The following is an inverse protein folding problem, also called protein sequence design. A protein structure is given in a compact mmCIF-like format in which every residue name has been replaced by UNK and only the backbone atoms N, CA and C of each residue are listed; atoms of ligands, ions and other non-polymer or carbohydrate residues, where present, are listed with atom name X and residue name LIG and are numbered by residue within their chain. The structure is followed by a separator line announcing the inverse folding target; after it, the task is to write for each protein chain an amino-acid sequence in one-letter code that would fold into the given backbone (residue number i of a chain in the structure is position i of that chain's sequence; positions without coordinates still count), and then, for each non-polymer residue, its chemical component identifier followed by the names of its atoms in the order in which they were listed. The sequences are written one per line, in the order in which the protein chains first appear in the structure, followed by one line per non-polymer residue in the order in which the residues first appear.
data_IF_474259116627
#
_entry.id   IF_474259116627
#
_cell.length_a   1.000
_cell.length_b   1.000
_cell.length_c   1.000
_cell.angle_alpha   90.00
_cell.angle_beta   90.00
_cell.angle_gamma   90.00
#
_symmetry.space_group_name_H-M   'P 1'
#
loop_
_entity.id
_entity.type
_entity.pdbx_description
1 polymer ?
#
# COMPACT_ATOMS: atom_id res chain seq x y z
N UNK A 1 -25.07 -41.60 -15.09
CA UNK A 1 -26.41 -40.96 -16.55
C UNK A 1 -27.72 -40.57 -15.38
N UNK A 2 -27.83 -39.46 -15.33
CA UNK A 2 -29.23 -38.84 -14.66
C UNK A 2 -30.07 -38.95 -15.92
N UNK A 3 -31.71 -39.22 -15.31
CA UNK A 3 -32.91 -38.97 -16.19
C UNK A 3 -33.04 -37.61 -15.52
N UNK A 4 -33.69 -36.75 -16.50
CA UNK A 4 -34.78 -35.51 -15.89
C UNK A 4 -35.91 -35.87 -15.23
N UNK A 5 -36.95 -36.79 -15.68
CA UNK A 5 -37.89 -37.35 -15.79
C UNK A 5 -37.87 -38.79 -15.37
N UNK A 6 -37.21 -39.42 -14.15
CA UNK A 6 -37.32 -40.53 -14.05
C UNK A 6 -38.77 -41.58 -13.91
N UNK A 7 -39.60 -41.16 -13.81
CA UNK A 7 -41.12 -41.54 -13.76
C UNK A 7 -41.94 -42.13 -14.76
N UNK A 8 -41.00 -41.68 -15.91
CA UNK A 8 -41.53 -41.85 -17.58
C UNK A 8 -40.96 -43.34 -17.60
N UNK A 9 -39.86 -43.70 -17.51
CA UNK A 9 -39.11 -45.26 -17.34
C UNK A 9 -40.25 -46.20 -17.05
N UNK A 10 -41.33 -46.33 -16.34
CA UNK A 10 -42.32 -46.64 -15.70
C UNK A 10 -43.16 -47.06 -17.01
N UNK A 11 -42.65 -46.43 -17.91
CA UNK A 11 -44.39 -46.46 -19.15
C UNK A 11 -43.32 -47.78 -20.15
N UNK A 12 -42.24 -48.41 -19.77
CA UNK A 12 -41.85 -49.48 -20.49
C UNK A 12 -41.96 -51.09 -20.18
N UNK A 13 -42.04 -50.83 -18.95
CA UNK A 13 -42.98 -52.57 -18.30
C UNK A 13 -44.47 -52.58 -19.10
N UNK A 14 -44.93 -51.32 -18.74
CA UNK A 14 -46.39 -50.91 -19.70
C UNK A 14 -46.31 -51.43 -20.92
N UNK A 15 -45.60 -50.67 -21.58
CA UNK A 15 -45.05 -51.10 -22.99
C UNK A 15 -45.09 -52.56 -23.23
N UNK A 16 -44.89 -52.97 -22.51
CA UNK A 16 -44.00 -54.57 -22.55
C UNK A 16 -45.12 -55.64 -22.36
N UNK A 17 -46.14 -55.08 -21.31
CA UNK A 17 -47.01 -56.02 -21.03
C UNK A 17 -48.81 -55.42 -22.00
N UNK A 18 -48.35 -54.67 -22.72
CA UNK A 18 -49.93 -54.17 -24.01
C UNK A 18 -48.86 -55.40 -25.09
N UNK A 19 -47.78 -55.20 -25.33
CA UNK A 19 -46.90 -55.92 -26.41
C UNK A 19 -47.22 -56.98 -26.41
N UNK A 20 -46.82 -58.13 -25.30
CA UNK A 20 -46.89 -59.53 -24.66
C UNK A 20 -49.17 -59.81 -24.94
N UNK A 21 -49.55 -58.77 -24.64
CA UNK A 21 -51.13 -59.37 -24.85
C UNK A 21 -51.63 -59.21 -26.01
N UNK A 22 -50.56 -58.52 -26.95
CA UNK A 22 -51.21 -58.12 -28.44
C UNK A 22 -50.50 -59.36 -29.17
N UNK A 23 -49.33 -59.77 -28.66
CA UNK A 23 -48.51 -61.12 -29.55
C UNK A 23 -49.18 -62.35 -29.14
N UNK A 24 -50.01 -62.06 -27.56
CA UNK A 24 -50.24 -63.91 -27.41
C UNK A 24 -51.93 -63.72 -28.09
N UNK A 25 -52.44 -62.76 -28.46
CA UNK A 25 -54.15 -62.56 -29.26
C UNK A 25 -53.58 -63.04 -31.25
N UNK A 26 -51.93 -62.96 -31.53
CA UNK A 26 -51.73 -63.62 -32.61
C UNK A 26 -52.35 -62.65 -33.65
N UNK A 27 -52.31 -61.46 -33.76
CA UNK A 27 -52.76 -60.47 -34.68
C UNK A 27 -52.03 -59.69 -35.36
N UNK A 28 -50.60 -60.01 -34.72
CA UNK A 28 -49.48 -58.88 -35.76
C UNK A 28 -47.83 -59.88 -36.34
N UNK A 29 -47.60 -59.52 -36.96
CA UNK A 29 -46.14 -60.49 -37.03
C UNK A 29 -45.29 -59.92 -36.14
N UNK A 30 -44.61 -60.75 -35.98
CA UNK A 30 -43.11 -61.14 -35.08
C UNK A 30 -42.58 -59.43 -35.53
N UNK A 31 -41.67 -59.37 -36.17
CA UNK A 31 -41.12 -58.21 -36.84
C UNK A 31 -41.88 -56.71 -36.42
N UNK A 32 -43.04 -57.07 -36.95
CA UNK A 32 -43.37 -55.98 -36.91
C UNK A 32 -43.78 -54.98 -35.40
N UNK A 33 -43.78 -56.23 -33.98
CA UNK A 33 -43.81 -56.18 -32.56
C UNK A 33 -42.36 -55.44 -32.11
N UNK A 34 -41.53 -56.47 -32.59
CA UNK A 34 -39.91 -55.75 -32.24
C UNK A 34 -40.00 -54.40 -32.96
N UNK A 35 -40.18 -54.09 -34.09
CA UNK A 35 -40.10 -52.46 -34.39
C UNK A 35 -40.58 -51.47 -33.51
N UNK A 36 -41.84 -51.79 -33.16
CA UNK A 36 -42.79 -51.35 -32.17
C UNK A 36 -42.58 -51.14 -31.04
N UNK A 37 -41.75 -51.88 -30.58
CA UNK A 37 -41.31 -51.85 -29.13
C UNK A 37 -39.87 -50.89 -29.05
N UNK A 38 -38.59 -51.11 -30.46
CA UNK A 38 -37.77 -50.36 -30.10
C UNK A 38 -38.28 -49.18 -30.69
N UNK A 39 -39.23 -48.55 -31.32
CA UNK A 39 -39.24 -47.40 -31.63
C UNK A 39 -39.87 -46.55 -30.37
N UNK A 40 -40.95 -47.12 -29.37
CA UNK A 40 -41.24 -46.76 -28.20
C UNK A 40 -40.16 -46.53 -27.12
N UNK A 41 -39.44 -47.91 -27.23
CA UNK A 41 -38.47 -47.60 -26.48
C UNK A 41 -37.16 -46.58 -26.50
N UNK A 42 -36.94 -46.14 -27.25
CA UNK A 42 -36.44 -45.34 -27.67
C UNK A 42 -37.03 -44.08 -27.50
N UNK A 43 -38.42 -43.64 -28.04
CA UNK A 43 -38.99 -42.58 -27.54
C UNK A 43 -39.08 -42.39 -26.07
N UNK A 44 -39.14 -43.65 -25.46
CA UNK A 44 -39.69 -42.98 -23.69
C UNK A 44 -38.02 -42.88 -23.27
N UNK A 45 -37.17 -43.43 -24.18
CA UNK A 45 -35.83 -43.36 -23.71
C UNK A 45 -35.36 -41.72 -23.44
N UNK A 46 -35.28 -40.94 -24.77
CA UNK A 46 -35.48 -40.00 -25.68
C UNK A 46 -36.15 -38.70 -24.02
N UNK A 47 -37.53 -39.65 -23.71
CA UNK A 47 -38.73 -38.24 -23.51
C UNK A 47 -38.01 -38.37 -21.83
N UNK A 48 -37.30 -39.23 -21.64
CA UNK A 48 -36.62 -39.72 -20.15
C UNK A 48 -35.72 -38.61 -19.77
N UNK A 49 -34.89 -38.03 -20.63
CA UNK A 49 -34.47 -37.07 -21.18
C UNK A 49 -33.06 -37.07 -19.73
N UNK A 50 -32.32 -38.24 -20.88
CA UNK A 50 -30.98 -38.68 -20.31
C UNK A 50 -29.73 -37.84 -20.05
N UNK A 51 -29.91 -37.10 -19.14
CA UNK A 51 -28.09 -36.19 -19.07
C UNK A 51 -26.84 -37.18 -18.61
N UNK A 52 -26.31 -36.64 -19.05
CA UNK A 52 -24.64 -37.15 -18.88
C UNK A 52 -24.29 -35.58 -17.96
N UNK A 53 -24.37 -35.98 -16.68
CA UNK A 53 -23.97 -34.80 -15.93
C UNK A 53 -22.48 -34.68 -16.22
N UNK A 54 -21.76 -33.55 -17.15
CA UNK A 54 -19.96 -33.39 -17.34
C UNK A 54 -19.47 -33.81 -16.13
N UNK A 55 -18.32 -34.14 -16.30
CA UNK A 55 -17.37 -33.68 -15.37
C UNK A 55 -17.36 -32.13 -15.21
N UNK A 56 -18.09 -31.72 -13.81
CA UNK A 56 -17.76 -30.44 -13.65
C UNK A 56 -16.50 -29.99 -13.72
N UNK A 57 -16.83 -28.47 -14.94
CA UNK A 57 -15.08 -27.77 -15.28
C UNK A 57 -14.75 -27.31 -14.04
N UNK A 58 -13.46 -27.75 -13.24
CA UNK A 58 -12.99 -26.96 -12.44
C UNK A 58 -13.24 -25.66 -12.12
N UNK A 59 -13.43 -25.26 -10.93
CA UNK A 59 -13.79 -23.99 -10.74
C UNK A 59 -12.66 -23.36 -10.73
N UNK A 60 -12.92 -21.88 -11.56
CA UNK A 60 -11.87 -20.46 -12.02
C UNK A 60 -11.16 -20.28 -11.01
N UNK A 61 -9.86 -20.43 -11.31
CA UNK A 61 -8.47 -20.53 -10.32
C UNK A 61 -8.11 -19.00 -10.92
N UNK A 62 -7.86 -18.05 -9.68
CA UNK A 62 -6.71 -17.09 -9.93
C UNK A 62 -5.30 -17.37 -9.50
N UNK A 63 -4.10 -17.32 -9.77
CA UNK A 63 -3.13 -17.16 -9.25
C UNK A 63 -2.41 -15.72 -9.42
N UNK A 64 -1.85 -15.30 -8.43
CA UNK A 64 -1.17 -14.17 -7.79
C UNK A 64 0.46 -14.35 -7.47
N UNK A 65 1.09 -14.18 -8.12
CA UNK A 65 2.84 -14.49 -8.22
C UNK A 65 3.41 -13.12 -7.43
N UNK A 66 3.87 -12.94 -6.52
CA UNK A 66 4.38 -11.84 -5.88
C UNK A 66 5.68 -11.49 -6.34
N UNK A 67 5.74 -10.03 -7.24
CA UNK A 67 6.73 -9.97 -8.33
C UNK A 67 7.70 -8.63 -7.78
N UNK A 68 7.80 -8.51 -6.30
CA UNK A 68 8.20 -7.25 -5.29
C UNK A 68 9.52 -7.52 -5.26
N UNK A 69 10.98 -6.18 -4.66
CA UNK A 69 11.79 -6.60 -4.82
C UNK A 69 12.01 -7.72 -3.35
N UNK A 70 11.63 -7.65 -2.66
CA UNK A 70 11.66 -8.42 -1.62
C UNK A 70 11.75 -10.29 -1.39
N UNK A 71 11.74 -10.13 -2.77
CA UNK A 71 11.87 -11.77 -3.27
C UNK A 71 13.08 -11.80 -4.24
N UNK A 72 13.89 -12.48 -3.66
CA UNK A 72 15.04 -12.84 -4.68
C UNK A 72 14.67 -13.54 -6.29
N UNK A 73 15.70 -12.64 -7.11
CA UNK A 73 15.31 -12.99 -8.69
C UNK A 73 15.20 -14.77 -8.83
N UNK A 74 16.06 -15.69 -8.01
CA UNK A 74 15.51 -17.05 -7.93
C UNK A 74 14.29 -17.33 -7.60
N UNK A 75 14.16 -17.29 -6.18
CA UNK A 75 12.51 -17.52 -5.55
C UNK A 75 11.17 -16.93 -6.59
N UNK A 76 11.33 -15.61 -7.28
CA UNK A 76 10.63 -15.64 -8.15
C UNK A 76 10.33 -16.22 -9.41
N UNK A 77 11.55 -16.52 -9.88
CA UNK A 77 11.39 -17.32 -10.88
C UNK A 77 10.94 -18.77 -10.43
N UNK A 78 11.12 -19.63 -9.62
CA UNK A 78 10.71 -20.57 -8.88
C UNK A 78 9.23 -20.90 -8.41
N UNK A 79 9.09 -19.70 -7.89
CA UNK A 79 7.36 -19.14 -7.72
C UNK A 79 6.41 -19.04 -8.82
N UNK A 80 6.81 -18.32 -10.14
CA UNK A 80 6.47 -18.27 -11.23
C UNK A 80 6.80 -19.89 -11.99
N UNK A 81 7.57 -20.55 -11.97
CA UNK A 81 7.46 -22.29 -12.33
C UNK A 81 6.55 -22.63 -11.51
N UNK A 82 6.51 -22.67 -10.38
CA UNK A 82 5.14 -23.02 -9.57
C UNK A 82 3.74 -23.07 -10.15
N UNK A 83 3.22 -21.74 -10.44
CA UNK A 83 2.23 -20.88 -10.33
C UNK A 83 2.10 -21.94 -12.08
N UNK A 84 2.90 -21.89 -13.33
CA UNK A 84 2.76 -22.67 -14.30
C UNK A 84 2.30 -24.19 -14.24
N UNK A 85 3.22 -24.33 -13.25
CA UNK A 85 2.77 -26.04 -13.54
C UNK A 85 1.73 -26.53 -12.79
N UNK A 86 1.45 -25.01 -11.72
CA UNK A 86 -0.75 -25.82 -11.06
C UNK A 86 -1.05 -25.18 -11.65
N UNK A 87 -1.46 -24.15 -13.00
CA UNK A 87 -2.03 -24.02 -13.91
C UNK A 87 -2.04 -24.69 -15.02
N UNK A 88 -1.47 -25.41 -15.48
CA UNK A 88 -1.46 -26.81 -16.30
C UNK A 88 -2.06 -27.63 -15.76
N UNK A 89 -1.56 -28.44 -14.51
CA UNK A 89 -2.27 -29.45 -14.43
C UNK A 89 -4.02 -29.07 -13.39
N UNK A 90 -4.19 -27.56 -13.63
CA UNK A 90 -5.69 -27.55 -12.76
C UNK A 90 -6.40 -27.67 -14.06
N UNK A 91 -5.94 -26.79 -15.84
CA UNK A 91 -6.35 -26.75 -16.92
C UNK A 91 -5.97 -24.79 -17.01
N UNK A 92 -5.70 -25.01 -17.99
CA UNK A 92 -4.84 -23.72 -18.94
C UNK A 92 -6.16 -22.52 -19.54
N UNK A 93 -7.44 -23.17 -19.30
CA UNK A 93 -8.34 -22.56 -20.21
C UNK A 93 -9.10 -22.05 -18.64
N UNK A 94 -9.20 -22.69 -17.28
CA UNK A 94 -9.67 -21.70 -16.24
C UNK A 94 -8.89 -21.84 -15.17
N UNK A 95 -7.55 -21.30 -15.70
CA UNK A 95 -6.36 -20.65 -14.06
C UNK A 95 -5.89 -19.46 -15.17
N UNK A 96 -6.08 -18.37 -14.40
CA UNK A 96 -5.39 -16.66 -14.87
C UNK A 96 -4.29 -16.97 -13.90
N UNK A 97 -3.27 -16.46 -14.81
CA UNK A 97 -1.80 -15.99 -13.94
C UNK A 97 -1.50 -14.66 -13.67
N UNK A 98 -1.23 -14.48 -12.92
CA UNK A 98 -1.23 -13.03 -13.01
C UNK A 98 0.04 -12.52 -12.08
N UNK A 99 1.22 -11.52 -12.03
CA UNK A 99 2.06 -11.09 -11.17
C UNK A 99 2.03 -9.66 -10.51
N UNK A 100 2.16 -9.25 -9.55
CA UNK A 100 1.94 -8.00 -8.85
C UNK A 100 2.84 -7.77 -7.81
N UNK A 101 3.36 -6.15 -8.09
CA UNK A 101 4.31 -5.52 -7.25
C UNK A 101 3.54 -4.50 -7.09
N UNK A 102 4.04 -3.11 -7.70
CA UNK A 102 3.04 -1.75 -7.47
C UNK A 102 2.16 -1.91 -8.29
N UNK A 103 2.41 -2.17 -9.30
CA UNK A 103 0.98 -2.75 -10.41
C UNK A 103 0.93 -4.25 -10.66
N UNK A 104 -0.09 -4.59 -11.14
CA UNK A 104 -0.59 -6.05 -11.35
C UNK A 104 -0.65 -6.39 -12.74
N UNK A 105 -0.05 -7.46 -13.42
CA UNK A 105 -0.54 -7.94 -14.71
C UNK A 105 -0.53 -9.13 -15.22
N UNK A 106 -1.70 -9.58 -15.55
CA UNK A 106 -1.89 -10.72 -15.96
C UNK A 106 -1.52 -11.10 -16.88
N UNK A 107 -0.84 -12.14 -17.06
CA UNK A 107 -0.34 -13.21 -18.06
C UNK A 107 -0.91 -13.67 -18.94
N UNK A 108 -0.72 -13.19 -20.30
CA UNK A 108 -1.72 -13.92 -21.65
C UNK A 108 -1.13 -15.12 -22.29
N UNK A 109 0.03 -15.32 -21.65
CA UNK A 109 0.58 -16.83 -22.26
C UNK A 109 1.91 -17.18 -20.99
N UNK A 110 2.70 -18.16 -21.58
CA UNK A 110 3.50 -18.84 -20.56
C UNK A 110 4.64 -18.05 -19.81
N UNK A 111 4.84 -16.83 -20.67
CA UNK A 111 6.12 -16.05 -20.47
C UNK A 111 5.40 -15.11 -18.92
N UNK A 112 6.92 -14.66 -18.12
CA UNK A 112 6.29 -13.95 -16.81
C UNK A 112 6.07 -12.45 -17.19
N UNK A 113 4.89 -11.76 -16.84
CA UNK A 113 4.99 -10.68 -17.10
C UNK A 113 5.56 -9.64 -15.94
N UNK A 114 5.86 -8.29 -16.88
CA UNK A 114 6.48 -7.17 -16.40
C UNK A 114 5.84 -6.58 -15.16
N UNK A 115 6.41 -6.66 -13.80
CA UNK A 115 5.43 -5.48 -13.09
C UNK A 115 6.88 -4.80 -12.22
N UNK A 116 5.72 -3.54 -11.81
CA UNK A 116 7.31 -2.56 -11.24
C UNK A 116 8.16 -3.39 -10.09
N UNK A 117 8.98 -3.79 -9.30
CA UNK A 117 9.54 -4.32 -8.13
C UNK A 117 9.06 -3.54 -6.96
N UNK A 118 9.66 -3.03 -7.43
CA UNK A 118 10.18 -1.72 -5.99
C UNK A 118 8.90 -1.00 -5.54
N UNK A 119 7.26 -1.69 -4.87
CA UNK A 119 6.44 -1.85 -4.32
C UNK A 119 5.77 -3.14 -4.44
N UNK A 120 4.76 -3.29 -3.28
CA UNK A 120 4.19 -4.64 -3.17
C UNK A 120 2.47 -4.05 -2.78
N UNK A 121 1.86 -4.45 -3.76
CA UNK A 121 0.46 -3.31 -3.02
C UNK A 121 -0.70 -4.62 -3.41
N UNK A 122 -0.51 -5.32 -2.36
CA UNK A 122 -1.07 -6.47 -2.12
C UNK A 122 -2.46 -5.88 -1.50
N UNK A 123 -3.11 -5.01 -1.15
CA UNK A 123 -4.61 -4.37 -1.25
C UNK A 123 -4.81 -4.44 -2.47
N UNK A 124 -4.15 -3.87 -3.78
CA UNK A 124 -4.89 -3.97 -5.01
C UNK A 124 -4.51 -5.09 -5.73
N UNK A 125 -3.78 -5.63 -5.58
CA UNK A 125 -3.82 -6.68 -6.14
C UNK A 125 -5.41 -7.87 -5.54
N UNK A 126 -5.63 -7.91 -4.35
CA UNK A 126 -6.63 -8.48 -4.03
C UNK A 126 -8.13 -7.57 -4.56
N UNK A 127 -8.19 -6.40 -4.69
CA UNK A 127 -9.44 -5.94 -5.57
C UNK A 127 -9.31 -5.99 -6.85
N UNK A 128 -8.21 -6.67 -7.17
CA UNK A 128 -8.22 -6.94 -8.73
C UNK A 128 -8.73 -7.98 -8.91
N UNK A 129 -8.37 -9.12 -8.32
CA UNK A 129 -8.54 -10.89 -8.00
C UNK A 129 -10.39 -10.63 -7.42
N UNK A 130 -11.02 -10.23 -6.72
CA UNK A 130 -11.88 -10.08 -6.99
C UNK A 130 -12.69 -9.29 -8.20
N UNK A 131 -12.15 -8.43 -8.48
CA UNK A 131 -12.99 -8.16 -9.66
C UNK A 131 -13.32 -9.16 -11.42
N UNK A 132 -11.91 -9.53 -11.55
CA UNK A 132 -11.67 -11.05 -12.43
C UNK A 132 -12.23 -11.95 -11.86
N UNK A 133 -12.40 -12.85 -10.83
CA UNK A 133 -13.10 -13.65 -10.36
C UNK A 133 -14.48 -13.18 -10.14
N UNK A 134 -15.67 -11.95 -10.15
CA UNK A 134 -16.94 -11.72 -10.51
C UNK A 134 -17.12 -11.26 -11.28
N UNK A 135 -16.48 -11.40 -12.49
CA UNK A 135 -17.15 -10.70 -13.74
C UNK A 135 -18.16 -11.22 -14.16
N UNK A 136 -18.70 -12.52 -13.74
CA UNK A 136 -19.68 -13.45 -14.84
C UNK A 136 -21.44 -13.16 -14.16
N UNK A 137 -20.94 -12.76 -12.85
CA UNK A 137 -22.47 -12.38 -12.20
C UNK A 137 -23.28 -13.46 -11.76
N UNK A 138 -22.89 -14.52 -12.10
CA UNK A 138 -23.49 -15.59 -11.76
C UNK A 138 -23.28 -15.94 -10.36
N UNK A 139 -24.47 -15.69 -9.84
CA UNK A 139 -24.34 -16.31 -7.89
C UNK A 139 -23.43 -17.66 -7.89
N UNK A 140 -22.31 -17.64 -6.79
CA UNK A 140 -21.68 -19.12 -6.59
C UNK A 140 -22.55 -20.22 -6.26
N UNK A 141 -22.93 -20.91 -7.29
CA UNK A 141 -23.18 -22.49 -7.17
C UNK A 141 -22.11 -22.91 -6.08
N UNK A 142 -22.44 -23.97 -5.04
CA UNK A 142 -21.58 -24.37 -4.51
C UNK A 142 -20.79 -24.83 -4.95
N UNK A 143 -20.97 -25.47 -6.05
CA UNK A 143 -20.10 -26.32 -7.26
C UNK A 143 -18.98 -25.21 -7.79
N UNK A 144 -18.91 -24.40 -7.92
CA UNK A 144 -18.08 -23.31 -8.70
C UNK A 144 -17.35 -22.50 -6.99
N UNK A 145 -16.68 -22.60 -6.33
CA UNK A 145 -16.23 -22.24 -5.36
C UNK A 145 -14.56 -21.21 -6.12
N UNK A 146 -14.45 -19.89 -6.23
CA UNK A 146 -13.79 -19.27 -6.69
C UNK A 146 -12.67 -19.23 -5.69
N UNK A 147 -11.69 -19.47 -6.35
CA UNK A 147 -10.40 -19.67 -5.47
C UNK A 147 -9.30 -18.62 -6.08
N UNK A 148 -8.95 -18.06 -5.59
CA UNK A 148 -7.01 -17.21 -5.31
C UNK A 148 -6.36 -17.92 -4.92
N UNK A 149 -5.50 -18.36 -5.31
CA UNK A 149 -3.59 -18.79 -4.74
C UNK A 149 -2.86 -17.41 -4.94
N UNK A 150 -2.31 -17.24 -3.65
CA UNK A 150 -1.60 -15.87 -3.61
C UNK A 150 -0.05 -16.89 -3.07
N UNK A 151 0.66 -16.34 -3.90
CA UNK A 151 2.50 -16.59 -3.69
C UNK A 151 3.11 -16.00 -3.55
N UNK A 152 3.65 -15.44 -2.01
CA UNK A 152 4.02 -14.19 -1.79
C UNK A 152 4.74 -14.07 -0.12
N UNK A 153 5.95 -13.73 0.11
CA UNK A 153 6.43 -13.80 1.47
C UNK A 153 5.34 -12.94 2.26
N UNK A 154 4.69 -12.08 2.29
CA UNK A 154 3.51 -11.64 2.62
C UNK A 154 4.07 -9.78 3.29
N UNK A 155 4.76 -9.39 3.18
CA UNK A 155 5.32 -7.85 2.99
C UNK A 155 4.41 -7.33 1.88
N UNK A 156 4.15 -6.25 2.51
CA UNK A 156 2.95 -5.35 1.45
C UNK A 156 3.46 -4.13 2.02
N UNK A 157 3.39 -3.00 1.09
CA UNK A 157 4.02 -1.44 1.32
C UNK A 157 3.01 -1.19 1.16
N UNK A 158 1.46 -0.99 1.27
CA UNK A 158 0.39 -0.34 1.37
C UNK A 158 -0.61 -1.36 2.36
N UNK A 159 -1.16 -0.24 3.16
CA UNK A 159 -1.63 -0.50 4.89
C UNK A 159 -3.39 -1.20 3.85
N UNK A 160 -4.01 -2.56 4.37
CA UNK A 160 -5.03 -2.56 4.67
C UNK A 160 -5.27 -4.00 3.44
N UNK A 161 -4.57 -4.92 3.93
CA UNK A 161 -4.41 -6.16 2.98
C UNK A 161 -5.83 -7.06 3.43
N UNK A 162 -5.55 -6.76 4.97
CA UNK A 162 -6.52 -7.65 5.88
C UNK A 162 -7.96 -7.19 5.29
N UNK A 163 -8.40 -5.87 5.18
CA UNK A 163 -9.46 -5.40 4.59
C UNK A 163 -9.63 -5.81 3.09
N UNK A 164 -9.03 -5.89 2.30
CA UNK A 164 -8.90 -6.39 1.32
C UNK A 164 -9.45 -8.04 1.10
N UNK A 165 -8.90 -8.65 2.26
CA UNK A 165 -9.09 -10.25 2.35
C UNK A 165 -10.48 -10.57 2.64
N UNK A 166 -11.17 -9.55 3.56
CA UNK A 166 -12.28 -9.69 4.37
C UNK A 166 -12.91 -9.48 3.58
N UNK A 167 -13.26 -8.77 1.99
CA UNK A 167 -13.93 -8.35 1.10
C UNK A 167 -13.96 -9.84 -0.05
N UNK A 168 -13.04 -10.49 0.34
CA UNK A 168 -12.75 -11.40 -0.72
C UNK A 168 -13.53 -12.68 -0.22
N UNK A 169 -13.05 -12.73 0.96
CA UNK A 169 -14.41 -14.02 1.56
C UNK A 169 -15.60 -13.26 1.78
N UNK A 170 -16.05 -12.43 2.15
CA UNK A 170 -17.59 -12.04 1.99
C UNK A 170 -17.77 -12.29 0.52
N UNK A 171 -17.26 -11.87 -0.47
CA UNK A 171 -17.57 -12.87 -1.92
C UNK A 171 -17.70 -13.86 -2.49
N UNK A 172 -17.46 -14.60 -1.22
CA UNK A 172 -17.38 -16.24 -1.54
C UNK A 172 -15.93 -16.99 -2.23
N UNK A 173 -14.94 -15.86 -1.94
CA UNK A 173 -13.89 -16.35 -2.67
C UNK A 173 -12.83 -16.44 -1.51
N UNK A 174 -12.24 -18.27 -1.75
CA UNK A 174 -11.10 -18.64 -1.31
C UNK A 174 -9.72 -18.28 -1.46
N UNK A 175 -9.22 -17.93 -0.36
CA UNK A 175 -7.91 -16.90 -0.60
C UNK A 175 -6.65 -18.32 0.10
N UNK A 176 -6.34 -19.14 -1.06
CA UNK A 176 -5.08 -19.76 -0.17
C UNK A 176 -3.78 -19.29 -0.42
N UNK A 177 -2.59 -19.23 0.45
CA UNK A 177 -1.40 -18.93 0.45
C UNK A 177 -0.42 -19.76 0.19
N UNK A 178 0.61 -19.63 -0.80
CA UNK A 178 1.65 -20.60 -0.30
C UNK A 178 2.54 -19.54 -0.49
N UNK A 179 3.02 -18.90 1.24
CA UNK A 179 4.65 -18.63 1.64
C UNK A 179 5.71 -18.93 0.99
N UNK A 180 6.31 -17.98 0.48
CA UNK A 180 7.86 -17.57 0.12
C UNK A 180 8.39 -17.68 1.31
N UNK A 181 9.29 -18.47 1.58
CA UNK A 181 10.37 -18.40 2.70
C UNK A 181 10.95 -16.89 2.58
N UNK A 182 10.78 -15.86 3.76
CA UNK A 182 11.14 -14.80 4.60
C UNK A 182 13.05 -15.07 3.72
N UNK A 183 13.54 -14.71 3.41
CA UNK A 183 14.81 -14.25 2.85
C UNK A 183 15.85 -13.76 4.30
N UNK A 184 16.35 -14.83 5.33
CA UNK A 184 16.89 -14.64 6.19
C UNK A 184 18.58 -13.70 6.03
N UNK A 185 18.55 -13.43 5.02
CA UNK A 185 19.79 -12.76 4.82
C UNK A 185 20.09 -11.73 5.62
N UNK A 186 21.11 -11.05 5.85
CA UNK A 186 21.69 -9.86 6.54
C UNK A 186 20.84 -8.75 5.70
N UNK A 187 20.53 -7.92 6.26
CA UNK A 187 19.78 -6.80 5.61
C UNK A 187 19.06 -5.57 7.05
N UNK A 188 19.61 -4.33 6.38
CA UNK A 188 19.68 -3.28 7.31
C UNK A 188 19.06 -2.07 6.32
N UNK A 189 18.01 -1.32 6.98
CA UNK A 189 17.32 -0.61 5.97
C UNK A 189 17.42 0.72 6.44
N UNK A 190 17.26 2.25 6.27
CA UNK A 190 16.62 2.97 6.67
C UNK A 190 15.55 3.07 6.73
N UNK A 191 14.20 2.88 7.78
CA UNK A 191 13.12 3.36 7.75
C UNK A 191 12.50 4.48 7.78
N UNK A 192 13.15 5.22 8.95
CA UNK A 192 12.67 6.77 8.97
C UNK A 192 13.76 7.88 9.17
N UNK A 193 13.55 8.58 8.75
CA UNK A 193 14.52 10.15 8.63
C UNK A 193 13.04 10.94 9.65
N UNK A 194 13.27 11.20 10.58
CA UNK A 194 12.91 12.12 11.47
C UNK A 194 13.09 13.60 11.82
N UNK A 195 12.81 14.20 10.98
CA UNK A 195 13.44 15.77 11.02
C UNK A 195 11.80 16.50 11.24
N UNK A 196 11.65 17.49 12.23
CA UNK A 196 10.82 18.77 12.49
C UNK A 196 10.52 19.39 11.20
N UNK A 197 9.23 18.97 10.52
CA UNK A 197 8.39 19.58 9.77
C UNK A 197 8.93 21.12 9.36
N UNK A 198 9.28 21.97 9.85
CA UNK A 198 9.54 23.60 9.40
C UNK A 198 10.63 23.80 10.20
N UNK A 199 12.33 24.30 10.42
CA UNK A 199 12.81 25.04 10.79
C UNK A 199 13.02 25.94 10.13
N UNK A 200 13.72 26.66 11.03
CA UNK A 200 14.02 28.09 10.60
C UNK A 200 15.68 28.27 10.55
N UNK A 201 16.11 29.19 9.63
CA UNK A 201 17.84 29.56 9.25
C UNK A 201 18.42 29.79 10.84
N UNK A 202 19.04 28.83 11.32
CA UNK A 202 20.10 29.37 12.60
C UNK A 202 19.28 28.38 13.87
N UNK A 203 18.52 27.52 13.27
CA UNK A 203 17.87 26.94 14.17
C UNK A 203 18.75 25.93 15.21
N UNK A 204 19.00 25.23 16.06
CA UNK A 204 19.32 24.16 16.56
C UNK A 204 18.22 23.22 16.70
N UNK A 205 18.30 22.00 16.38
CA UNK A 205 17.49 21.11 15.97
C UNK A 205 17.71 19.84 16.38
N UNK A 206 16.75 18.32 16.80
CA UNK A 206 16.90 17.46 17.23
C UNK A 206 16.23 16.35 16.25
N UNK A 207 16.58 15.46 15.52
CA UNK A 207 15.70 14.20 14.86
C UNK A 207 16.04 13.14 15.09
N UNK A 208 15.84 11.77 14.95
CA UNK A 208 16.16 10.57 14.59
C UNK A 208 16.04 9.67 13.75
N UNK A 209 17.05 9.26 13.40
CA UNK A 209 17.04 8.27 12.28
C UNK A 209 16.69 6.61 12.91
N UNK A 210 15.35 6.25 12.28
CA UNK A 210 15.20 4.43 12.32
C UNK A 210 15.38 3.71 11.31
N UNK A 211 16.41 2.95 12.21
CA UNK A 211 16.98 1.38 11.36
C UNK A 211 16.34 0.35 11.30
N UNK A 212 15.79 -0.73 10.57
CA UNK A 212 15.52 -1.90 10.83
C UNK A 212 17.32 -2.75 10.13
N UNK A 213 17.29 -3.65 10.78
CA UNK A 213 18.03 -4.54 11.31
C UNK A 213 17.68 -6.07 10.87
N UNK A 214 17.80 -7.25 9.60
CA UNK A 214 17.00 -8.64 10.39
C UNK A 214 18.59 -9.11 11.33
N UNK A 215 19.37 -8.88 11.45
CA UNK A 215 20.43 -9.42 12.23
C UNK A 215 21.14 -8.44 12.90
N UNK A 216 22.08 -8.58 14.38
CA UNK A 216 22.95 -7.74 14.83
C UNK A 216 23.95 -7.40 14.05
N UNK A 217 24.78 -6.47 13.41
CA UNK A 217 25.62 -5.97 12.76
C UNK A 217 26.15 -4.25 13.21
N UNK A 218 27.34 -4.26 12.14
CA UNK A 218 27.77 -2.97 12.00
C UNK A 218 27.74 -1.96 10.88
N UNK A 219 27.58 -1.11 11.12
CA UNK A 219 27.16 -0.39 10.08
C UNK A 219 27.30 1.25 10.06
N UNK A 220 28.26 1.88 8.81
CA UNK A 220 28.58 3.36 8.75
C UNK A 220 27.21 3.99 8.72
N UNK A 221 26.77 5.15 9.18
CA UNK A 221 25.80 5.72 9.28
C UNK A 221 26.16 6.98 9.19
N UNK A 222 25.02 7.90 7.83
CA UNK A 222 26.18 8.72 6.58
C UNK A 222 24.26 9.64 6.90
N UNK A 223 24.60 10.72 7.50
CA UNK A 223 23.33 11.90 7.51
C UNK A 223 23.99 12.95 6.92
N UNK A 224 23.35 13.55 6.12
CA UNK A 224 23.48 14.18 4.52
C UNK A 224 22.18 15.31 4.46
N UNK A 225 22.96 16.75 4.45
CA UNK A 225 22.27 17.78 3.72
C UNK A 225 22.21 18.08 2.64
N UNK A 226 21.39 18.29 1.53
CA UNK A 226 21.64 18.69 0.03
C UNK A 226 23.28 18.09 -0.59
N UNK A 227 23.07 16.45 -0.12
CA UNK A 227 24.25 15.56 -0.78
C UNK A 227 25.60 15.65 0.42
N UNK A 228 25.53 16.61 1.50
CA UNK A 228 26.61 17.13 2.17
C UNK A 228 26.28 16.87 3.17
N UNK A 229 27.29 15.62 3.43
CA UNK A 229 27.60 15.29 4.84
C UNK A 229 28.15 16.11 6.34
N UNK A 230 26.64 15.91 6.63
CA UNK A 230 26.88 16.73 8.44
C UNK A 230 27.47 15.59 9.14
N UNK A 231 27.09 14.55 9.14
CA UNK A 231 27.81 13.42 10.32
C UNK A 231 27.96 11.78 9.96
N UNK A 232 28.87 12.03 10.32
CA UNK A 232 29.08 10.09 9.72
C UNK A 232 29.64 9.38 11.30
N UNK A 233 28.89 8.26 11.45
CA UNK A 233 29.20 7.61 12.58
C UNK A 233 28.99 5.97 12.63
N UNK A 234 29.78 5.46 13.17
CA UNK A 234 29.82 3.76 13.11
C UNK A 234 28.69 3.56 14.41
N UNK A 235 27.58 2.83 13.76
CA UNK A 235 26.38 2.49 14.64
C UNK A 235 26.15 0.83 14.63
N UNK A 236 26.59 -0.17 16.03
CA UNK A 236 26.02 -1.12 16.46
C UNK A 236 24.52 -1.37 16.31
N UNK A 237 23.92 -1.95 15.21
CA UNK A 237 22.24 -2.32 15.16
C UNK A 237 22.20 -3.61 15.86
N UNK A 238 21.02 -4.07 16.53
CA UNK A 238 20.02 -4.84 17.03
C UNK A 238 19.16 -5.43 16.37
N UNK A 239 19.26 -6.69 16.03
CA UNK A 239 17.65 -7.07 15.59
C UNK A 239 16.73 -6.53 15.93
N UNK A 240 15.96 -6.10 14.72
CA UNK A 240 14.60 -4.85 15.06
C UNK A 240 15.27 -3.63 14.65
N UNK A 241 14.13 -2.95 15.67
CA UNK A 241 13.92 -1.26 15.39
C UNK A 241 15.10 -0.92 16.18
N UNK A 242 15.99 -0.14 15.57
CA UNK A 242 17.65 0.79 15.93
C UNK A 242 16.83 2.46 16.06
N UNK A 243 17.33 3.28 17.14
CA UNK A 243 17.02 4.96 16.76
C UNK A 243 18.35 5.51 17.25
N UNK A 244 18.68 6.05 16.17
CA UNK A 244 19.89 6.92 16.25
C UNK A 244 19.97 8.68 16.58
N UNK A 245 19.88 8.72 17.50
CA UNK A 245 19.36 10.30 17.50
C UNK A 245 20.55 11.31 17.05
N UNK A 246 19.85 12.45 16.16
CA UNK A 246 20.93 13.29 15.97
C UNK A 246 20.71 14.90 16.07
N UNK A 247 21.36 15.65 15.94
CA UNK A 247 21.02 17.24 16.48
C UNK A 247 22.08 17.86 15.52
N UNK A 248 21.66 18.93 14.83
CA UNK A 248 21.88 19.74 13.41
C UNK A 248 21.51 21.20 13.83
N UNK A 249 22.36 22.79 12.72
CA UNK A 249 21.64 23.71 12.83
C UNK A 249 21.24 23.59 11.10
N UNK A 250 20.02 24.23 11.47
CA UNK A 250 19.38 24.28 10.19
C UNK A 250 19.89 25.51 9.27
N UNK A 251 19.78 25.10 8.04
CA UNK A 251 20.67 25.53 7.02
C UNK A 251 20.33 27.06 6.41
N UNK A 252 20.23 27.22 5.30
CA UNK A 252 19.77 28.49 4.95
C UNK A 252 18.24 28.11 4.50
N UNK A 253 17.51 29.63 4.58
CA UNK A 253 15.98 29.35 4.22
C UNK A 253 15.98 28.64 2.79
N UNK A 254 15.19 27.98 2.51
CA UNK A 254 14.54 27.21 1.44
C UNK A 254 14.21 25.88 1.81
N UNK A 255 14.12 24.91 0.66
CA UNK A 255 13.71 23.56 0.38
C UNK A 255 14.79 22.83 1.07
N UNK A 256 15.25 22.21 1.54
CA UNK A 256 16.56 21.24 1.59
C UNK A 256 16.10 20.32 2.00
N UNK A 257 17.17 18.99 1.27
CA UNK A 257 17.00 17.65 1.25
C UNK A 257 18.30 17.16 2.38
N UNK A 258 16.87 15.89 3.46
CA UNK A 258 17.64 15.23 4.55
C UNK A 258 18.03 13.84 4.35
N UNK A 259 19.03 13.26 4.03
CA UNK A 259 19.07 12.23 3.57
C UNK A 259 20.14 11.04 4.90
N UNK A 260 19.69 9.95 4.94
CA UNK A 260 20.07 9.36 6.04
C UNK A 260 20.80 7.92 4.92
N UNK A 261 21.83 7.30 5.23
CA UNK A 261 22.39 6.44 3.86
C UNK A 261 23.41 5.24 5.08
N UNK A 262 23.55 4.55 5.14
CA UNK A 262 24.05 3.24 5.67
C UNK A 262 24.97 2.47 4.40
N UNK A 263 26.50 2.48 4.97
CA UNK A 263 27.36 1.48 4.37
C UNK A 263 27.11 0.05 4.57
N UNK A 264 27.07 -0.81 4.12
CA UNK A 264 26.69 -1.92 4.52
C UNK A 264 26.48 -2.90 2.63
N UNK A 265 26.94 -4.05 3.10
CA UNK A 265 26.85 -5.16 2.08
C UNK A 265 26.13 -6.22 2.53
N UNK A 266 24.49 -5.97 2.11
CA UNK A 266 23.61 -6.73 2.79
C UNK A 266 22.60 -6.81 1.25
N UNK A 267 21.61 -7.67 1.61
CA UNK A 267 20.37 -8.48 0.56
C UNK A 267 19.91 -7.14 -0.36
N UNK A 268 19.54 -5.95 0.44
CA UNK A 268 18.55 -5.20 -0.63
C UNK A 268 19.29 -3.83 -0.32
N UNK A 269 20.68 -3.66 -0.73
CA UNK A 269 21.02 -2.25 -0.88
C UNK A 269 20.51 -0.83 -1.16
N UNK A 270 19.62 -1.06 -2.25
CA UNK A 270 18.15 -0.15 -2.50
C UNK A 270 17.75 0.09 -1.40
N UNK A 271 17.53 -0.28 0.03
CA UNK A 271 16.93 0.31 0.52
C UNK A 271 17.71 1.10 2.05
N UNK A 272 18.96 1.01 1.87
CA UNK A 272 19.88 1.32 2.45
C UNK A 272 19.89 3.03 2.79
N UNK A 273 19.03 4.00 1.96
CA UNK A 273 19.20 5.18 1.87
C UNK A 273 17.72 5.98 1.83
N UNK A 274 17.62 6.56 2.58
CA UNK A 274 15.86 7.32 3.06
C UNK A 274 16.03 8.82 2.44
N UNK A 275 15.39 9.87 2.27
CA UNK A 275 15.46 11.04 1.79
C UNK A 275 14.11 11.37 2.41
N UNK A 276 14.21 12.97 3.11
CA UNK A 276 12.68 13.77 3.45
C UNK A 276 13.33 15.19 2.44
N UNK A 277 12.67 15.71 2.50
CA UNK A 277 12.44 17.36 2.08
C UNK A 277 11.74 17.96 3.18
N UNK A 278 12.41 18.96 3.71
CA UNK A 278 12.06 20.01 4.85
C UNK A 278 12.29 21.49 4.34
N UNK A 279 11.32 22.10 4.65
CA UNK A 279 11.32 23.67 4.73
C UNK A 279 12.08 23.93 5.66
N UNK A 280 12.91 25.11 5.24
CA UNK A 280 13.62 26.03 6.30
C UNK A 280 13.06 26.89 5.96
N UNK A 281 12.45 27.97 7.30
CA UNK A 281 11.77 29.38 7.02
C UNK A 281 13.00 30.74 7.27
N UNK A 282 12.62 31.70 7.27
CA UNK A 282 13.59 32.45 7.09
C UNK A 282 13.82 32.61 8.67
N UNK A 283 15.05 33.36 9.29
CA UNK A 283 14.82 33.90 10.71
C UNK A 283 13.69 34.92 11.25
N UNK A 284 13.86 34.60 12.25
CA UNK A 284 12.72 35.31 12.89
C UNK A 284 12.75 36.90 13.08
N UNK A 285 11.68 37.65 12.98
CA UNK A 285 12.09 39.32 12.80
C UNK A 285 11.73 39.52 14.03
N UNK A 286 12.29 40.12 15.23
CA UNK A 286 12.01 40.70 16.13
C UNK A 286 12.27 42.47 16.20
N UNK A 287 10.73 43.26 16.52
CA UNK A 287 11.44 44.48 16.86
C UNK A 287 11.27 44.63 18.06
N UNK A 288 12.37 45.10 18.40
CA UNK A 288 12.76 45.96 19.49
C UNK A 288 12.40 47.52 19.36
N UNK A 289 11.52 48.01 20.53
CA UNK A 289 11.25 49.08 21.59
C UNK A 289 12.37 49.77 21.82
N UNK A 290 13.19 50.80 21.89
CA UNK A 290 13.87 51.12 23.02
C UNK A 290 13.24 52.26 23.98
N UNK A 291 13.88 52.49 25.43
CA UNK A 291 13.11 53.46 25.89
C UNK A 291 14.23 54.82 25.59
N UNK A 292 15.74 53.86 25.48
CA UNK A 292 16.95 55.18 25.19
C UNK A 292 17.45 54.65 23.78
N UNK A 293 18.78 55.54 23.43
CA UNK A 293 19.34 54.69 22.44
C UNK A 293 20.16 53.81 23.08
N UNK A 294 20.26 52.64 22.33
CA UNK A 294 21.01 51.26 22.35
C UNK A 294 20.71 50.70 23.98
N UNK A 295 19.25 51.04 24.75
CA UNK A 295 19.02 50.45 25.85
C UNK A 295 18.59 48.79 25.71
N UNK A 296 18.38 48.37 25.19
CA UNK A 296 18.09 47.21 24.29
C UNK A 296 19.28 46.39 23.96
N UNK A 297 20.83 46.95 23.77
CA UNK A 297 21.54 46.71 23.12
C UNK A 297 22.04 44.47 23.54
N UNK A 298 22.15 44.88 24.85
CA UNK A 298 22.13 43.51 25.29
C UNK A 298 21.33 42.39 24.85
N UNK A 299 20.06 42.32 24.50
CA UNK A 299 18.95 41.83 24.82
C UNK A 299 19.10 42.13 23.02
N UNK A 300 19.71 42.75 22.25
CA UNK A 300 19.69 42.35 20.60
C UNK A 300 21.24 41.61 20.47
N UNK A 301 21.76 41.43 21.02
CA UNK A 301 23.19 40.32 21.12
C UNK A 301 22.78 39.26 21.36
N UNK A 302 21.36 39.66 22.30
CA UNK A 302 21.72 37.71 23.05
C UNK A 302 20.39 37.62 22.06
N UNK A 303 19.47 38.18 21.30
CA UNK A 303 17.76 37.28 20.10
C UNK A 303 19.20 36.83 19.00
N UNK A 304 20.00 38.31 18.20
CA UNK A 304 20.98 37.79 17.41
C UNK A 304 21.58 36.66 17.61
N UNK A 305 22.28 36.21 18.70
CA UNK A 305 22.97 34.73 18.84
C UNK A 305 21.95 34.15 18.94
N UNK A 306 20.77 34.01 19.70
CA UNK A 306 19.85 32.73 19.25
C UNK A 306 19.65 32.73 17.42
N UNK A 307 20.05 33.57 16.64
CA UNK A 307 19.47 33.51 15.19
C UNK A 307 18.34 34.31 15.12
N UNK A 308 18.15 34.94 16.23
CA UNK A 308 16.89 36.42 15.72
C UNK A 308 16.97 37.69 14.81
N UNK A 309 17.10 37.87 14.25
CA UNK A 309 16.96 38.73 13.44
C UNK A 309 16.41 40.35 14.56
N UNK A 310 17.05 41.07 14.93
CA UNK A 310 17.04 42.02 15.48
C UNK A 310 16.66 43.29 14.67
N UNK A 311 15.76 44.59 15.08
CA UNK A 311 15.31 45.43 14.48
C UNK A 311 15.12 46.78 15.64
N UNK A 312 15.95 47.66 16.26
CA UNK A 312 15.96 48.74 17.13
C UNK A 312 14.90 49.91 16.51
N UNK A 313 14.13 49.79 17.55
CA UNK A 313 13.28 51.87 17.06
C UNK A 313 13.08 52.22 18.84
N UNK A 314 12.63 53.42 18.27
CA UNK A 314 12.40 54.36 19.60
C UNK A 314 10.87 54.47 19.42
N UNK A 315 9.95 54.90 20.46
CA UNK A 315 8.75 54.71 20.68
C UNK A 315 7.85 55.95 19.66
N UNK A 316 8.73 56.72 19.44
CA UNK A 316 8.55 58.09 18.27
C UNK A 316 8.10 56.80 16.80
N UNK A 317 9.08 56.16 16.62
CA UNK A 317 9.60 55.60 15.75
C UNK A 317 8.00 54.57 15.20
N UNK A 318 8.05 54.17 16.51
CA UNK A 318 7.48 52.70 15.87
C UNK A 318 5.89 52.53 14.99
N UNK A 319 5.71 51.82 13.85
CA UNK A 319 4.97 52.28 13.13
C UNK A 319 3.57 52.07 13.22
N UNK A 320 2.81 53.24 12.77
CA UNK A 320 1.29 53.22 13.46
C UNK A 320 0.27 52.37 12.46
N UNK A 321 1.19 51.47 11.46
CA UNK A 321 0.64 50.94 9.98
C UNK A 321 0.40 49.07 10.27
N UNK A 322 -0.52 48.37 10.49
CA UNK A 322 -0.50 46.88 11.12
C UNK A 322 0.59 46.69 9.62
N UNK A 323 0.27 47.30 8.27
CA UNK A 323 1.14 46.26 7.41
C UNK A 323 2.69 46.32 7.73
N UNK A 324 2.63 47.49 8.23
CA UNK A 324 4.09 47.85 8.84
C UNK A 324 4.88 47.11 9.59
N UNK A 325 4.11 46.39 10.85
CA UNK A 325 4.26 45.90 11.88
C UNK A 325 4.49 44.30 11.47
N UNK A 326 3.16 43.56 10.19
CA UNK A 326 3.33 41.99 10.07
C UNK A 326 4.67 41.66 9.22
N UNK A 327 5.50 42.53 8.90
CA UNK A 327 7.04 42.22 8.59
C UNK A 327 7.59 41.66 9.69
N UNK A 328 7.05 41.78 10.95
CA UNK A 328 7.71 41.16 12.42
C UNK A 328 7.05 40.01 13.02
N UNK A 329 7.82 39.20 13.60
CA UNK A 329 7.63 37.37 14.00
C UNK A 329 6.71 38.27 15.56
N UNK A 330 7.46 38.99 16.04
CA UNK A 330 7.21 39.38 17.69
C UNK A 330 7.43 40.93 17.59
N UNK A 331 7.16 41.57 18.99
CA UNK A 331 7.56 42.99 19.32
C UNK A 331 7.59 43.19 21.00
N UNK A 332 9.03 43.32 21.13
CA UNK A 332 9.35 43.67 22.54
C UNK A 332 9.76 45.02 22.78
N UNK A 333 8.81 45.51 23.55
CA UNK A 333 8.88 46.91 24.14
C UNK A 333 9.61 47.02 25.49
N UNK A 334 10.86 47.65 25.68
CA UNK A 334 12.09 47.26 26.41
C UNK A 334 11.75 48.29 27.15
N UNK A 335 11.24 48.34 28.60
CA UNK A 335 11.06 49.29 29.24
C UNK A 335 10.38 50.79 28.81
N UNK A 336 9.38 50.83 28.06
CA UNK A 336 8.95 51.47 27.36
C UNK A 336 7.79 52.17 27.92
N UNK A 337 7.49 53.31 28.56
CA UNK A 337 6.24 53.79 29.29
C UNK A 337 5.33 53.85 28.45
N UNK A 338 4.04 54.27 29.07
CA UNK A 338 2.71 53.70 27.75
C UNK A 338 2.24 54.99 27.01
N UNK A 339 3.14 56.04 28.04
CA UNK A 339 2.81 57.62 27.84
C UNK A 339 3.74 58.17 26.49
N UNK A 340 4.98 57.19 26.24
CA UNK A 340 6.06 57.53 25.48
C UNK A 340 5.11 56.85 23.66
N UNK A 341 3.85 55.96 24.23
CA UNK A 341 3.50 55.64 23.01
C UNK A 341 2.06 56.76 22.51
N UNK A 342 1.74 56.58 21.49
CA UNK A 342 0.34 57.95 20.87
C UNK A 342 -0.68 56.62 20.89
N UNK A 343 -1.95 57.19 21.25
CA UNK A 343 -3.17 56.15 21.37
C UNK A 343 -3.05 55.27 20.34
N UNK A 344 -2.77 55.69 18.64
CA UNK A 344 -3.16 55.15 17.53
C UNK A 344 -2.00 53.75 17.24
N UNK A 345 -0.48 54.12 18.02
CA UNK A 345 0.60 53.15 17.60
C UNK A 345 -0.22 51.61 19.37
N UNK A 346 -0.81 52.42 20.42
CA UNK A 346 -1.21 51.39 21.42
C UNK A 346 -2.36 50.70 20.61
N UNK A 347 -3.20 51.02 19.96
CA UNK A 347 -4.45 50.79 19.34
C UNK A 347 -4.04 49.27 18.35
N UNK A 348 -2.80 49.93 17.21
CA UNK A 348 -2.15 49.02 16.92
C UNK A 348 -1.12 47.59 17.08
N UNK A 349 -0.99 47.89 18.13
CA UNK A 349 -0.16 47.08 19.14
C UNK A 349 -0.75 45.85 19.24
N UNK A 350 -2.35 46.74 20.11
CA UNK A 350 -3.45 45.12 19.95
C UNK A 350 -3.72 44.68 18.92
N UNK A 351 -3.91 45.39 17.86
CA UNK A 351 -4.39 45.33 16.47
C UNK A 351 -3.37 43.58 15.80
N UNK A 352 -2.12 44.13 15.76
CA UNK A 352 -1.05 43.04 15.48
C UNK A 352 -1.58 42.05 16.38
N UNK A 353 -1.76 42.05 17.75
CA UNK A 353 -1.70 40.93 18.43
C UNK A 353 -2.94 39.85 18.07
N UNK A 354 -4.09 41.02 18.22
CA UNK A 354 -5.52 40.06 18.04
C UNK A 354 -5.90 39.48 15.97
N UNK A 355 -5.19 40.38 15.26
CA UNK A 355 -5.76 40.03 14.34
C UNK A 355 -4.67 39.09 13.53
N UNK A 356 -3.46 39.16 13.74
CA UNK A 356 -2.33 38.69 13.21
C UNK A 356 -1.55 37.69 13.89
N UNK A 357 -2.70 37.45 15.32
CA UNK A 357 -2.10 36.65 16.11
C UNK A 357 -0.86 36.34 16.49
N UNK A 358 0.33 37.45 16.46
CA UNK A 358 1.71 37.65 16.40
C UNK A 358 1.97 38.09 17.75
N UNK A 359 3.18 37.96 18.38
CA UNK A 359 3.04 38.76 19.85
C UNK A 359 4.94 38.14 20.14
#
# INVERSE_FOLDING_TARGET
MIFGFPQLLWLLPVLLLITLAVAWRGMLARTALLLRMLLFATLITALADPIRPGTSAPPPLLIMVDGSASITAEQRAAAWQTAQEIATQHGRNETTVAMFGRDVAVAGDSTMPAVDPTASDLPRALELARGLLTVDGTEPDEASQRRLLLITDGASTTSGADAAAAQLRNAGIVVDVLALASDNRLDARVAEVAVPAGLREGQTYRGEIVLMATQPTSVLLRFLEDDQGITEQRVELETGRNSVPFSGTAGRSGVHRYAAEIELSDAHPENNRLERAVVVGAPPRVLVIEHAPDSAAQLRDLLEGGGVQSEARRADDLPSQLAELDRFDAIVLQDVSADALSNEQQQMLREYVRALGKG
#
